data_IF_695449687027
#
_entry.id   IF_695449687027
#
_cell.length_a   1.000
_cell.length_b   1.000
_cell.length_c   1.000
_cell.angle_alpha   90.00
_cell.angle_beta   90.00
_cell.angle_gamma   90.00
#
_symmetry.space_group_name_H-M   'P 1'
#
loop_
_entity.id
_entity.type
_entity.pdbx_description
1 polymer ?
#
# COMPACT_ATOMS: atom_id res chain seq x y z
N UNK A 1 -41.02 -51.06 27.55
CA UNK A 1 -40.88 -49.89 27.82
C UNK A 1 -39.75 -49.05 28.98
N UNK A 2 -38.90 -49.68 29.51
CA UNK A 2 -37.99 -49.34 30.36
C UNK A 2 -37.17 -48.78 29.38
N UNK A 3 -36.35 -49.25 28.43
CA UNK A 3 -35.60 -48.83 27.78
C UNK A 3 -35.98 -47.75 26.77
N UNK A 4 -37.19 -47.73 26.62
CA UNK A 4 -37.70 -46.60 25.74
C UNK A 4 -37.63 -45.07 26.56
N UNK A 5 -38.58 -45.00 27.91
CA UNK A 5 -38.37 -44.18 28.92
C UNK A 5 -36.92 -43.45 28.95
N UNK A 6 -35.61 -44.43 29.13
CA UNK A 6 -34.49 -44.18 29.39
C UNK A 6 -34.09 -43.10 27.89
N UNK A 7 -34.35 -43.48 26.97
CA UNK A 7 -33.86 -42.74 25.67
C UNK A 7 -34.42 -41.59 25.69
N UNK A 8 -36.29 -41.71 25.94
CA UNK A 8 -36.74 -40.36 26.06
C UNK A 8 -35.92 -39.28 27.36
N UNK A 9 -35.43 -39.89 28.19
CA UNK A 9 -35.24 -39.08 29.61
C UNK A 9 -34.07 -38.21 29.26
N UNK A 10 -33.33 -39.25 28.11
CA UNK A 10 -31.38 -38.94 28.01
C UNK A 10 -32.15 -37.96 26.73
N UNK A 11 -32.85 -37.89 26.22
CA UNK A 11 -32.86 -36.69 24.78
C UNK A 11 -33.50 -35.63 25.52
N UNK A 12 -34.36 -35.26 26.56
CA UNK A 12 -34.66 -34.47 27.37
C UNK A 12 -33.45 -33.77 28.18
N UNK A 13 -32.84 -34.32 28.77
CA UNK A 13 -31.91 -33.67 29.36
C UNK A 13 -30.50 -33.35 28.43
N UNK A 14 -30.29 -34.09 27.23
CA UNK A 14 -29.32 -33.36 26.29
C UNK A 14 -29.87 -32.39 25.48
N UNK A 15 -31.44 -32.18 25.13
CA UNK A 15 -32.07 -30.90 24.99
C UNK A 15 -31.98 -29.50 25.73
N UNK A 16 -31.74 -30.09 26.78
CA UNK A 16 -31.75 -28.86 28.68
C UNK A 16 -29.95 -28.44 28.14
N UNK A 17 -29.56 -29.65 28.56
CA UNK A 17 -27.96 -29.30 28.05
C UNK A 17 -27.44 -28.30 27.18
N UNK A 18 -27.59 -28.76 25.36
CA UNK A 18 -27.90 -27.80 24.56
C UNK A 18 -27.79 -26.01 24.87
N UNK A 19 -29.45 -26.32 25.54
CA UNK A 19 -29.81 -24.97 25.99
C UNK A 19 -28.74 -24.64 26.92
N UNK A 20 -28.83 -25.02 27.92
CA UNK A 20 -27.71 -24.27 28.96
C UNK A 20 -26.13 -23.87 28.16
N UNK A 21 -25.48 -24.64 27.48
CA UNK A 21 -24.18 -24.23 26.67
C UNK A 21 -24.73 -23.08 25.90
N UNK A 22 -25.46 -23.03 25.41
CA UNK A 22 -26.22 -21.94 24.34
C UNK A 22 -25.90 -20.57 25.05
N UNK A 23 -26.79 -20.65 26.52
CA UNK A 23 -26.84 -19.47 26.95
C UNK A 23 -25.91 -19.06 27.61
N UNK A 24 -24.63 -19.56 27.92
CA UNK A 24 -23.21 -19.54 28.44
C UNK A 24 -22.48 -18.77 27.66
N UNK A 25 -22.85 -19.71 26.07
CA UNK A 25 -22.17 -18.68 24.94
C UNK A 25 -22.71 -17.46 24.48
N UNK A 26 -23.80 -16.90 24.82
CA UNK A 26 -24.61 -15.84 24.20
C UNK A 26 -24.57 -14.98 25.49
N UNK A 27 -24.78 -15.34 26.67
CA UNK A 27 -24.49 -14.06 27.92
C UNK A 27 -24.06 -13.13 27.45
N UNK A 28 -22.94 -12.87 26.99
CA UNK A 28 -21.50 -11.77 26.95
C UNK A 28 -22.21 -10.99 25.65
N UNK A 29 -22.66 -11.81 24.29
CA UNK A 29 -22.67 -11.08 23.06
C UNK A 29 -24.26 -10.68 22.58
N UNK A 30 -24.98 -11.19 23.23
CA UNK A 30 -26.50 -11.12 22.56
C UNK A 30 -27.80 -11.60 23.87
N UNK A 31 -28.14 -10.12 24.76
CA UNK A 31 -28.46 -10.03 25.75
C UNK A 31 -29.84 -10.33 25.75
N UNK A 32 -31.17 -10.58 24.28
CA UNK A 32 -32.57 -10.84 23.70
C UNK A 32 -32.24 -11.90 23.68
N UNK A 33 -31.22 -12.77 22.52
CA UNK A 33 -31.19 -14.14 22.49
C UNK A 33 -31.03 -14.90 23.29
N UNK A 34 -30.30 -14.48 24.59
CA UNK A 34 -30.51 -15.13 25.54
C UNK A 34 -31.69 -15.63 26.33
N UNK A 35 -32.70 -14.46 26.46
CA UNK A 35 -33.78 -14.41 26.93
C UNK A 35 -34.82 -15.68 26.23
N UNK A 36 -34.85 -15.91 25.45
CA UNK A 36 -35.41 -16.88 24.37
C UNK A 36 -34.67 -18.68 24.75
N UNK A 37 -33.65 -18.46 24.69
CA UNK A 37 -32.67 -19.55 25.32
C UNK A 37 -33.36 -19.86 26.93
N UNK A 38 -33.21 -19.06 27.59
CA UNK A 38 -33.72 -19.55 28.89
C UNK A 38 -35.01 -20.03 29.27
N UNK A 39 -36.13 -19.25 28.06
CA UNK A 39 -37.84 -19.56 28.42
C UNK A 39 -37.25 -21.39 27.56
N UNK A 40 -36.95 -21.61 26.10
CA UNK A 40 -36.68 -22.76 25.57
C UNK A 40 -36.12 -23.77 26.91
N UNK A 41 -35.06 -23.77 27.94
CA UNK A 41 -34.79 -24.38 29.01
C UNK A 41 -35.68 -24.88 30.08
N UNK A 42 -36.74 -23.79 30.08
CA UNK A 42 -37.44 -23.83 31.25
C UNK A 42 -38.36 -24.71 30.37
N UNK A 43 -39.09 -24.37 29.45
CA UNK A 43 -40.04 -25.89 28.64
C UNK A 43 -39.36 -27.07 28.82
N UNK A 44 -38.42 -27.03 28.07
CA UNK A 44 -37.42 -28.71 28.80
C UNK A 44 -37.56 -28.93 29.88
N UNK A 45 -36.94 -28.15 31.16
CA UNK A 45 -36.89 -28.78 32.46
C UNK A 45 -38.42 -29.33 32.83
N UNK A 46 -39.71 -28.40 32.45
CA UNK A 46 -40.97 -28.69 32.58
C UNK A 46 -41.14 -29.92 31.96
N UNK A 47 -41.16 -30.40 30.57
CA UNK A 47 -41.18 -31.66 29.78
C UNK A 47 -40.29 -32.80 30.11
N UNK A 48 -39.23 -32.57 30.92
CA UNK A 48 -38.41 -33.36 31.40
C UNK A 48 -39.31 -34.17 32.90
N UNK A 49 -40.01 -32.94 33.90
CA UNK A 49 -40.43 -33.43 34.70
C UNK A 49 -41.87 -34.31 34.54
N UNK A 50 -42.24 -33.75 34.04
CA UNK A 50 -43.74 -34.54 33.03
C UNK A 50 -43.18 -35.94 32.14
N UNK A 51 -41.87 -35.99 31.80
CA UNK A 51 -41.79 -37.80 31.13
C UNK A 51 -41.10 -38.14 32.44
N UNK A 52 -40.45 -37.61 33.47
CA UNK A 52 -40.09 -38.37 34.52
C UNK A 52 -41.32 -39.13 35.68
N UNK A 53 -42.68 -38.20 35.40
CA UNK A 53 -43.76 -38.61 35.87
C UNK A 53 -44.63 -39.69 35.47
N UNK A 54 -44.36 -40.04 34.37
CA UNK A 54 -45.09 -40.41 33.32
C UNK A 54 -44.60 -41.69 33.52
N UNK A 55 -43.30 -41.84 33.30
CA UNK A 55 -42.21 -43.03 33.75
C UNK A 55 -42.31 -43.59 34.77
N UNK A 56 -42.24 -42.98 35.73
CA UNK A 56 -42.63 -43.61 37.41
C UNK A 56 -43.08 -44.78 37.62
N UNK A 57 -43.96 -45.30 37.01
CA UNK A 57 -44.50 -46.32 37.22
C UNK A 57 -43.99 -47.38 36.59
N UNK A 58 -43.27 -47.20 35.53
CA UNK A 58 -42.05 -48.50 34.65
C UNK A 58 -41.21 -48.96 36.25
N UNK A 59 -40.63 -47.90 36.64
CA UNK A 59 -39.08 -47.69 37.38
C UNK A 59 -39.48 -48.47 38.93
N UNK A 60 -41.33 -48.12 39.50
CA UNK A 60 -41.02 -48.29 41.11
C UNK A 60 -42.17 -49.56 41.06
N UNK A 61 -41.85 -50.73 41.39
CA UNK A 61 -43.08 -52.06 42.01
C UNK A 61 -43.99 -51.14 42.10
N UNK A 62 -45.45 -51.78 42.31
CA UNK A 62 -46.65 -51.32 43.17
C UNK A 62 -46.46 -51.43 44.66
N UNK A 63 -46.52 -50.11 45.15
CA UNK A 63 -45.85 -50.12 46.59
C UNK A 63 -46.93 -50.43 47.88
N UNK A 64 -46.30 -51.87 48.71
CA UNK A 64 -47.73 -52.12 49.56
C UNK A 64 -48.16 -51.29 50.89
N UNK A 65 -47.62 -49.74 50.98
CA UNK A 65 -49.14 -48.67 51.35
C UNK A 65 -49.77 -48.29 50.70
N UNK A 66 -51.14 -48.54 50.63
CA UNK A 66 -52.43 -48.15 50.30
C UNK A 66 -52.03 -47.05 49.24
N UNK A 67 -51.71 -45.47 50.54
CA UNK A 67 -51.98 -44.26 49.57
C UNK A 67 -50.86 -44.41 48.61
N UNK A 68 -49.66 -44.85 48.60
CA UNK A 68 -48.92 -45.10 47.59
C UNK A 68 -49.04 -45.81 46.46
N UNK A 69 -50.17 -47.10 46.46
CA UNK A 69 -50.40 -47.73 45.53
C UNK A 69 -51.60 -47.24 44.93
N UNK A 70 -52.61 -46.16 45.66
CA UNK A 70 -53.78 -45.57 44.89
C UNK A 70 -53.12 -44.61 44.06
N UNK A 71 -51.61 -43.82 44.14
CA UNK A 71 -51.11 -43.14 43.84
C UNK A 71 -50.16 -43.62 42.40
N UNK A 72 -49.84 -44.85 42.61
CA UNK A 72 -49.26 -45.38 41.62
C UNK A 72 -49.74 -45.71 40.09
N UNK A 73 -51.45 -46.56 40.97
CA UNK A 73 -52.37 -46.63 39.77
C UNK A 73 -52.98 -45.26 39.11
N UNK A 74 -53.61 -44.32 39.71
CA UNK A 74 -53.34 -43.19 38.84
C UNK A 74 -52.86 -42.28 37.95
N UNK A 75 -51.11 -42.75 38.06
CA UNK A 75 -49.92 -42.28 37.04
C UNK A 75 -49.91 -43.33 36.51
N UNK A 76 -50.37 -44.75 36.65
CA UNK A 76 -50.31 -45.64 35.41
C UNK A 76 -51.75 -45.41 34.23
N UNK A 77 -52.76 -44.88 34.86
CA UNK A 77 -53.83 -44.40 33.86
C UNK A 77 -53.59 -43.02 33.24
N UNK A 78 -52.73 -42.17 33.97
CA UNK A 78 -52.41 -40.77 33.07
C UNK A 78 -51.03 -40.41 32.53
N UNK A 79 -50.30 -41.75 32.20
CA UNK A 79 -49.11 -41.27 32.08
C UNK A 79 -49.19 -40.79 30.60
N UNK A 80 -50.40 -41.19 29.64
CA UNK A 80 -50.45 -40.97 28.54
C UNK A 80 -50.16 -39.16 27.81
N UNK A 81 -51.33 -38.63 28.96
CA UNK A 81 -51.51 -37.11 29.54
C UNK A 81 -50.29 -36.76 29.73
N UNK A 82 -49.55 -36.80 30.45
CA UNK A 82 -47.95 -36.94 31.02
C UNK A 82 -47.46 -36.33 29.58
N UNK A 83 -47.11 -37.57 28.61
CA UNK A 83 -46.06 -38.00 27.89
C UNK A 83 -46.82 -36.77 26.60
N UNK A 84 -48.19 -36.61 26.08
CA UNK A 84 -48.63 -35.73 25.01
C UNK A 84 -48.16 -34.14 26.15
N UNK A 85 -48.62 -33.83 26.99
CA UNK A 85 -47.69 -32.78 27.81
C UNK A 85 -46.90 -32.63 27.32
N UNK A 86 -45.91 -33.75 27.85
CA UNK A 86 -44.14 -33.34 27.50
C UNK A 86 -43.44 -32.99 26.31
N UNK A 87 -44.82 -33.70 25.23
CA UNK A 87 -44.17 -33.91 23.64
C UNK A 87 -44.71 -31.96 23.26
N UNK A 88 -45.67 -31.91 23.72
CA UNK A 88 -45.76 -29.94 23.85
C UNK A 88 -45.09 -29.44 23.72
N UNK A 89 -44.91 -29.24 25.71
CA UNK A 89 -43.82 -28.51 26.07
C UNK A 89 -42.82 -28.62 24.93
N UNK A 90 -41.80 -29.47 24.29
CA UNK A 90 -40.61 -29.73 23.78
C UNK A 90 -41.12 -28.87 22.28
N UNK A 91 -42.10 -29.26 21.79
CA UNK A 91 -42.96 -28.40 20.39
C UNK A 91 -42.86 -26.73 20.66
N UNK A 92 -43.45 -26.29 22.09
CA UNK A 92 -42.90 -25.07 22.60
C UNK A 92 -41.59 -24.39 22.03
N UNK A 93 -41.06 -25.26 22.97
CA UNK A 93 -39.72 -24.80 23.57
C UNK A 93 -38.58 -24.63 21.58
N UNK A 94 -38.69 -25.71 20.84
CA UNK A 94 -38.15 -25.65 19.74
C UNK A 94 -39.02 -24.56 18.50
N UNK A 95 -40.57 -24.14 19.36
CA UNK A 95 -40.91 -23.12 18.28
C UNK A 95 -40.03 -21.59 18.29
N UNK A 96 -40.15 -21.34 19.90
CA UNK A 96 -39.20 -20.60 20.42
C UNK A 96 -37.86 -20.46 20.21
N UNK A 97 -37.08 -21.01 19.68
CA UNK A 97 -35.55 -21.53 19.13
C UNK A 97 -35.17 -21.17 17.82
N UNK A 98 -36.75 -22.07 16.93
CA UNK A 98 -36.03 -22.62 15.91
C UNK A 98 -36.05 -20.64 14.93
N UNK A 99 -36.78 -19.56 15.11
CA UNK A 99 -36.45 -18.78 14.51
C UNK A 99 -34.93 -17.91 14.33
N UNK A 100 -34.17 -18.13 15.76
CA UNK A 100 -32.81 -17.99 16.01
C UNK A 100 -31.78 -19.00 15.65
N UNK A 101 -31.92 -20.20 15.40
CA UNK A 101 -31.14 -21.20 14.80
C UNK A 101 -31.37 -20.98 13.31
N UNK A 102 -32.56 -20.69 12.35
CA UNK A 102 -32.26 -19.92 11.44
C UNK A 102 -31.51 -19.06 11.27
N UNK A 103 -31.56 -17.56 11.72
CA UNK A 103 -31.15 -17.14 11.78
C UNK A 103 -28.96 -17.00 11.53
N UNK A 104 -28.92 -18.02 12.83
CA UNK A 104 -27.12 -18.24 13.09
C UNK A 104 -26.79 -19.13 11.65
N UNK A 105 -27.86 -19.90 11.35
CA UNK A 105 -27.57 -20.90 10.13
C UNK A 105 -27.01 -20.37 8.91
N UNK A 106 -28.32 -18.43 9.03
CA UNK A 106 -28.24 -17.42 7.22
C UNK A 106 -26.43 -16.96 7.61
N UNK A 107 -26.40 -16.77 8.81
CA UNK A 107 -25.69 -15.67 9.19
C UNK A 107 -23.88 -16.72 9.17
N UNK A 108 -24.08 -18.28 9.33
CA UNK A 108 -22.95 -18.56 9.01
C UNK A 108 -22.62 -18.79 7.55
N UNK A 109 -24.26 -19.17 6.71
CA UNK A 109 -23.81 -19.30 5.70
C UNK A 109 -23.57 -18.41 4.56
N UNK A 110 -23.84 -16.70 5.11
CA UNK A 110 -23.41 -15.83 5.11
C UNK A 110 -21.68 -15.34 4.70
N UNK A 111 -21.17 -15.84 6.06
CA UNK A 111 -20.14 -15.57 6.54
C UNK A 111 -18.86 -17.03 5.49
N UNK A 112 -19.56 -18.09 5.58
CA UNK A 112 -18.90 -18.64 4.41
C UNK A 112 -18.80 -18.85 3.03
N UNK A 113 -20.18 -18.02 2.76
CA UNK A 113 -20.30 -17.50 0.96
C UNK A 113 -19.11 -15.89 1.28
N UNK A 114 -19.19 -14.89 2.02
CA UNK A 114 -18.06 -14.36 2.24
C UNK A 114 -16.34 -14.83 2.06
N UNK A 115 -16.53 -15.43 2.69
CA UNK A 115 -15.15 -16.47 2.95
C UNK A 115 -14.85 -16.81 1.70
N UNK A 116 -15.40 -17.41 1.14
CA UNK A 116 -15.42 -18.21 -0.98
C UNK A 116 -15.01 -17.24 -1.45
N UNK A 117 -16.02 -15.98 -1.33
CA UNK A 117 -15.81 -14.80 -2.26
C UNK A 117 -14.86 -14.13 -2.35
N UNK A 118 -13.73 -14.44 -0.50
CA UNK A 118 -12.20 -13.56 -0.34
C UNK A 118 -11.51 -14.34 -1.05
N UNK A 119 -11.10 -15.51 -0.91
CA UNK A 119 -10.49 -16.66 -0.93
C UNK A 119 -10.19 -16.29 -2.41
N UNK A 120 -11.38 -16.22 -3.34
CA UNK A 120 -11.36 -16.19 -4.67
C UNK A 120 -10.88 -14.35 -5.13
N UNK A 121 -10.66 -13.77 -4.09
CA UNK A 121 -10.63 -12.20 -4.48
C UNK A 121 -11.36 -11.03 -5.24
N UNK A 122 -12.97 -11.70 -4.92
CA UNK A 122 -13.70 -11.03 -5.71
C UNK A 122 -13.76 -9.48 -5.33
N UNK A 123 -13.71 -8.69 -6.07
CA UNK A 123 -14.16 -7.35 -5.51
C UNK A 123 -15.72 -7.23 -5.96
N UNK A 124 -16.60 -6.27 -5.21
CA UNK A 124 -17.72 -6.20 -5.40
C UNK A 124 -18.24 -6.10 -6.83
N UNK A 125 -19.01 -6.58 -7.42
CA UNK A 125 -18.92 -6.79 -9.07
C UNK A 125 -19.39 -5.29 -9.21
N UNK A 126 -20.26 -4.37 -8.34
CA UNK A 126 -20.28 -2.93 -8.69
C UNK A 126 -20.15 -2.14 -7.68
N UNK A 127 -19.45 -0.64 -7.80
CA UNK A 127 -19.27 0.15 -6.67
C UNK A 127 -20.91 0.65 -6.16
N UNK A 128 -21.28 1.07 -5.07
CA UNK A 128 -22.27 1.72 -4.43
C UNK A 128 -22.24 2.97 -5.47
N UNK A 129 -23.74 3.37 -5.82
CA UNK A 129 -24.44 4.80 -6.27
C UNK A 129 -23.59 5.59 -5.87
N UNK A 130 -23.51 6.21 -3.75
CA UNK A 130 -23.16 6.77 -3.20
C UNK A 130 -22.02 6.73 -3.40
N UNK A 131 -20.86 6.26 -3.27
CA UNK A 131 -19.75 6.56 -3.73
C UNK A 131 -19.57 6.88 -4.67
N UNK A 132 -19.68 6.02 -6.14
CA UNK A 132 -19.82 7.58 -7.61
C UNK A 132 -19.79 8.23 -7.54
N UNK A 133 -21.38 8.48 -6.97
CA UNK A 133 -21.74 10.53 -6.42
C UNK A 133 -20.35 10.93 -5.82
N UNK A 134 -20.23 10.84 -4.94
CA UNK A 134 -19.29 11.55 -4.03
C UNK A 134 -17.67 11.67 -4.93
N UNK A 135 -17.65 10.66 -5.64
CA UNK A 135 -16.06 10.75 -6.52
C UNK A 135 -16.26 11.82 -7.61
N UNK A 136 -17.36 11.43 -8.12
CA UNK A 136 -17.66 12.54 -9.20
C UNK A 136 -17.70 14.04 -9.10
N UNK A 137 -18.04 14.32 -7.60
CA UNK A 137 -18.50 15.98 -6.75
C UNK A 137 -17.21 16.14 -6.09
N UNK A 138 -16.68 15.26 -5.79
CA UNK A 138 -15.29 15.60 -4.81
C UNK A 138 -13.65 15.28 -5.07
N UNK A 139 -14.38 14.13 -6.30
CA UNK A 139 -13.18 13.81 -7.15
C UNK A 139 -12.14 14.89 -7.90
N UNK A 140 -10.20 14.47 -8.22
CA UNK A 140 -9.90 15.73 -9.07
C UNK A 140 -10.54 15.45 -9.67
N UNK A 141 -9.97 16.50 -11.02
CA UNK A 141 -10.70 16.48 -12.72
C UNK A 141 -10.12 15.32 -13.44
N UNK A 142 -10.05 14.06 -13.29
CA UNK A 142 -9.95 13.06 -14.12
C UNK A 142 -10.79 12.99 -14.86
N UNK A 143 -10.69 11.70 -15.78
CA UNK A 143 -12.01 10.85 -16.35
C UNK A 143 -12.35 10.15 -16.17
N UNK A 144 -13.12 9.65 -15.74
CA UNK A 144 -14.03 8.56 -14.69
C UNK A 144 -14.59 7.42 -15.25
N UNK A 145 -14.39 6.46 -14.92
CA UNK A 145 -15.16 5.00 -15.77
C UNK A 145 -15.44 3.92 -15.02
N UNK A 146 -16.14 4.04 -14.35
CA UNK A 146 -16.91 2.66 -13.34
C UNK A 146 -17.08 1.47 -13.71
N UNK A 147 -16.87 0.30 -12.82
CA UNK A 147 -16.72 -1.09 -13.58
C UNK A 147 -16.67 -1.55 -14.52
N UNK A 148 -15.79 -1.02 -15.44
CA UNK A 148 -15.61 -2.00 -16.37
C UNK A 148 -15.35 -2.88 -16.61
N UNK A 149 -16.00 -3.66 -17.33
CA UNK A 149 -15.98 -4.95 -17.23
C UNK A 149 -14.66 -5.78 -18.01
N UNK A 150 -13.82 -6.22 -18.33
CA UNK A 150 -12.76 -6.98 -18.90
C UNK A 150 -12.70 -8.96 -18.07
N UNK A 151 -11.95 -9.72 -19.68
CA UNK A 151 -12.23 -10.95 -19.56
C UNK A 151 -11.88 -11.69 -17.50
N UNK A 152 -10.81 -10.92 -16.97
CA UNK A 152 -10.56 -11.15 -15.74
C UNK A 152 -11.55 -10.46 -14.79
N UNK A 153 -12.39 -9.81 -15.06
CA UNK A 153 -13.29 -9.36 -14.03
C UNK A 153 -13.51 -7.89 -14.44
N UNK A 154 -14.35 -7.36 -13.32
CA UNK A 154 -14.32 -6.04 -12.82
C UNK A 154 -13.07 -5.22 -12.32
N UNK A 155 -12.90 -3.70 -13.21
CA UNK A 155 -12.05 -2.89 -12.60
C UNK A 155 -12.89 -1.79 -12.10
N UNK A 156 -13.46 -1.86 -10.88
CA UNK A 156 -14.27 -0.53 -10.03
C UNK A 156 -14.29 1.03 -10.81
N UNK A 157 -12.66 1.24 -10.81
CA UNK A 157 -12.82 2.73 -11.19
C UNK A 157 -11.30 2.74 -12.20
N UNK A 158 -11.22 3.18 -13.24
CA UNK A 158 -10.65 3.59 -14.44
C UNK A 158 -10.28 4.97 -14.32
N UNK A 159 -9.53 5.56 -14.27
CA UNK A 159 -8.71 6.85 -14.00
C UNK A 159 -8.15 7.38 -14.98
N UNK A 160 -8.36 7.84 -15.81
CA UNK A 160 -7.39 8.55 -17.37
C UNK A 160 -6.84 9.77 -16.75
N UNK A 161 -5.31 9.77 -16.80
CA UNK A 161 -4.71 10.89 -16.26
C UNK A 161 -3.65 10.80 -17.33
N UNK A 162 -3.13 11.94 -17.35
CA UNK A 162 -2.00 12.90 -18.46
C UNK A 162 -0.92 12.30 -18.75
N UNK A 163 -0.78 11.47 -17.74
CA UNK A 163 0.68 10.48 -17.74
C UNK A 163 0.42 9.03 -18.27
N UNK A 164 -0.79 8.33 -18.12
CA UNK A 164 -1.47 7.56 -18.14
C UNK A 164 -2.57 6.92 -17.38
N UNK A 165 -3.26 5.60 -17.47
CA UNK A 165 -4.19 4.86 -17.19
C UNK A 165 -4.19 4.33 -15.19
N UNK A 166 -5.07 4.62 -14.76
CA UNK A 166 -5.12 3.88 -13.13
C UNK A 166 -6.28 3.18 -13.54
N UNK A 167 -6.02 1.80 -12.93
CA UNK A 167 -7.01 1.38 -12.55
C UNK A 167 -7.31 0.93 -10.85
N UNK A 168 -8.27 0.85 -10.07
CA UNK A 168 -8.50 0.89 -8.71
C UNK A 168 -9.38 -0.40 -8.83
N UNK A 169 -9.04 -1.71 -8.05
CA UNK A 169 -10.04 -2.69 -7.46
C UNK A 169 -10.15 -2.41 -6.16
N UNK A 170 -11.29 -2.33 -5.68
CA UNK A 170 -11.84 -2.33 -4.80
C UNK A 170 -11.68 -3.57 -3.58
N UNK A 171 -11.05 -3.78 -2.60
CA UNK A 171 -10.99 -5.10 -1.94
C UNK A 171 -11.62 -4.62 -0.07
N UNK A 172 -12.87 -4.81 -0.14
CA UNK A 172 -13.36 -4.59 0.83
C UNK A 172 -12.74 -5.67 2.63
N UNK A 173 -12.67 -4.09 3.25
CA UNK A 173 -12.02 -4.06 4.39
C UNK A 173 -11.86 -5.93 5.11
N UNK A 174 -12.80 -6.65 5.27
CA UNK A 174 -13.09 -7.72 5.84
C UNK A 174 -12.02 -8.79 4.71
N UNK A 175 -12.23 -8.77 3.48
CA UNK A 175 -11.60 -9.87 2.36
C UNK A 175 -9.94 -9.48 2.82
N UNK A 176 -9.93 -8.19 2.96
CA UNK A 176 -8.21 -7.89 3.01
C UNK A 176 -8.08 -8.68 4.19
N UNK A 177 -8.14 -9.29 5.45
CA UNK A 177 -7.92 -9.89 6.45
C UNK A 177 -7.51 -10.82 6.53
N UNK A 178 -7.97 -11.63 5.30
CA UNK A 178 -7.61 -12.76 4.77
C UNK A 178 -6.69 -13.37 3.78
N UNK A 179 -6.21 -12.09 3.53
CA UNK A 179 -4.93 -12.05 2.22
C UNK A 179 -5.76 -11.02 1.23
N UNK A 180 -4.58 -10.66 0.44
CA UNK A 180 -5.35 -10.16 -0.45
C UNK A 180 -4.21 -10.46 -2.15
N UNK A 181 -3.20 -11.12 -1.82
CA UNK A 181 -2.51 -11.96 -2.78
C UNK A 181 -3.48 -12.06 -4.45
N UNK A 182 -4.69 -13.03 -4.01
CA UNK A 182 -5.65 -13.15 -4.99
C UNK A 182 -6.10 -11.91 -6.09
N UNK A 183 -6.35 -11.35 -5.26
CA UNK A 183 -6.91 -9.71 -5.20
C UNK A 183 -5.77 -8.68 -6.43
N UNK A 184 -4.57 -8.96 -5.75
CA UNK A 184 -3.15 -8.25 -6.38
C UNK A 184 -3.49 -8.97 -7.91
N UNK A 185 -3.09 -10.80 -8.21
CA UNK A 185 -3.16 -11.09 -9.19
C UNK A 185 -4.27 -10.73 -9.99
N UNK A 186 -5.51 -10.73 -9.52
CA UNK A 186 -6.50 -10.69 -10.43
C UNK A 186 -6.68 -8.85 -10.87
N UNK A 187 -6.16 -7.70 -9.92
CA UNK A 187 -6.24 -6.38 -10.48
C UNK A 187 -5.12 -6.37 -11.06
N UNK A 188 -3.91 -6.49 -11.25
CA UNK A 188 -2.53 -7.03 -12.11
C UNK A 188 -3.28 -7.22 -13.86
N UNK A 189 -4.07 -8.25 -13.89
CA UNK A 189 -4.65 -8.88 -15.06
C UNK A 189 -5.61 -8.08 -15.49
N UNK A 190 -6.41 -7.27 -14.93
CA UNK A 190 -7.66 -6.26 -15.07
C UNK A 190 -6.67 -5.20 -15.83
N UNK A 191 -5.80 -4.82 -15.01
CA UNK A 191 -5.15 -3.75 -14.92
C UNK A 191 -4.10 -3.43 -16.57
N UNK A 192 -3.82 -5.03 -17.07
CA UNK A 192 -3.25 -5.38 -18.44
C UNK A 192 -4.14 -4.83 -19.42
N UNK A 193 -5.00 -5.59 -19.08
CA UNK A 193 -6.59 -5.29 -19.88
C UNK A 193 -6.64 -4.35 -20.54
N UNK A 194 -6.64 -3.26 -19.97
CA UNK A 194 -7.05 -1.65 -19.72
C UNK A 194 -5.81 -0.93 -19.91
N UNK A 195 -4.57 -0.94 -20.31
CA UNK A 195 -3.80 -0.30 -20.29
C UNK A 195 -3.51 0.80 -19.38
N UNK A 196 -3.27 0.10 -18.07
CA UNK A 196 -3.17 0.80 -16.41
C UNK A 196 -2.43 0.52 -16.14
N UNK A 197 -2.66 0.89 -14.42
CA UNK A 197 -1.76 0.79 -13.79
C UNK A 197 -2.67 0.33 -12.20
N UNK A 198 -2.52 -0.92 -11.74
CA UNK A 198 -3.55 -2.06 -10.71
C UNK A 198 -3.36 -0.83 -9.57
N UNK A 199 -4.13 -0.81 -9.01
CA UNK A 199 -4.18 -0.04 -7.33
C UNK A 199 -5.39 -0.90 -6.44
N UNK A 200 -4.93 -1.70 -5.53
CA UNK A 200 -5.86 -2.25 -4.93
C UNK A 200 -6.24 -1.83 -4.07
N UNK A 201 -7.83 -1.59 -3.99
CA UNK A 201 -7.76 -0.39 -2.69
C UNK A 201 -8.47 -0.88 -1.71
N UNK A 202 -8.43 -0.80 -0.08
CA UNK A 202 -8.52 -1.43 1.23
C UNK A 202 -9.27 -0.36 1.75
N UNK A 203 -10.48 -0.11 1.80
CA UNK A 203 -10.91 0.85 2.26
C UNK A 203 -10.97 0.67 4.13
N UNK A 204 -10.31 1.08 4.89
CA UNK A 204 -9.40 1.17 6.24
C UNK A 204 -9.89 2.42 7.27
N UNK A 205 -9.93 2.34 7.96
CA UNK A 205 -9.60 3.92 9.21
C UNK A 205 -8.29 4.09 9.09
N UNK A 206 -7.47 2.72 8.73
CA UNK A 206 -6.21 2.88 9.32
C UNK A 206 -5.13 3.41 7.75
N UNK A 207 -4.30 4.00 8.14
CA UNK A 207 -3.65 5.00 7.19
C UNK A 207 -2.31 3.97 6.91
N UNK A 208 -1.85 3.38 5.85
CA UNK A 208 -0.88 2.83 5.46
C UNK A 208 -0.30 3.25 4.65
N UNK A 209 0.95 3.42 3.99
CA UNK A 209 2.06 3.47 3.36
C UNK A 209 1.14 2.90 1.61
N UNK A 210 1.55 3.38 0.56
CA UNK A 210 1.20 2.04 -0.47
C UNK A 210 2.81 1.10 -0.25
N UNK A 211 1.61 -0.21 -0.47
CA UNK A 211 2.92 -1.30 -0.50
C UNK A 211 2.84 -1.73 -2.10
N UNK A 212 4.60 -2.00 -2.64
CA UNK A 212 4.21 -2.53 -3.81
C UNK A 212 4.41 -4.29 -3.74
N UNK A 213 3.54 -5.40 -4.21
CA UNK A 213 4.22 -6.31 -4.31
C UNK A 213 5.22 -6.47 -5.58
N UNK A 214 6.37 -7.58 -4.62
CA UNK A 214 7.25 -8.07 -5.35
C UNK A 214 7.36 -8.62 -6.90
N UNK A 215 6.14 -9.34 -6.71
CA UNK A 215 5.50 -10.05 -7.74
C UNK A 215 4.46 -9.55 -8.88
N UNK A 216 3.76 -8.70 -8.18
CA UNK A 216 2.46 -7.87 -9.52
C UNK A 216 2.79 -6.54 -9.52
N UNK A 217 2.57 -6.10 -10.60
CA UNK A 217 2.20 -4.35 -11.25
C UNK A 217 1.31 -3.51 -10.60
N UNK A 218 0.82 -4.07 -9.60
CA UNK A 218 -0.63 -3.61 -8.77
C UNK A 218 0.14 -3.05 -7.53
N UNK A 219 -0.25 -2.17 -6.95
CA UNK A 219 0.05 -1.01 -5.73
C UNK A 219 -1.37 -1.60 -4.52
N UNK A 220 -0.82 -2.19 -3.66
CA UNK A 220 -2.17 -1.86 -2.43
C UNK A 220 -2.29 -0.65 -1.57
N UNK A 221 -3.10 -0.33 -1.81
CA UNK A 221 -3.52 0.72 -0.56
C UNK A 221 -4.52 1.16 0.06
N UNK A 222 -4.19 0.81 1.86
CA UNK A 222 -4.88 1.11 2.70
C UNK A 222 -5.74 2.66 3.10
N UNK A 223 -6.54 2.66 3.38
CA UNK A 223 -7.17 4.34 4.16
C UNK A 223 -8.51 4.90 3.26
N UNK A 224 -8.79 6.04 3.16
CA UNK A 224 -9.71 6.70 2.38
C UNK A 224 -9.51 6.84 0.43
N UNK A 225 -10.43 6.50 -0.13
CA UNK A 225 -9.95 6.99 -1.38
C UNK A 225 -9.03 8.66 -1.68
N UNK A 226 -9.43 9.10 -1.22
CA UNK A 226 -9.09 10.43 -1.28
C UNK A 226 -7.48 10.14 -1.13
N UNK A 227 -7.06 9.23 -0.26
CA UNK A 227 -5.42 9.20 -0.18
C UNK A 227 -5.15 8.49 -1.55
N UNK A 228 -5.87 7.58 -2.36
CA UNK A 228 -5.38 6.84 -3.67
C UNK A 228 -5.31 8.37 -4.36
N UNK A 229 -6.13 8.95 -4.73
CA UNK A 229 -6.21 10.22 -5.74
C UNK A 229 -5.44 11.04 -5.26
N UNK A 230 -4.68 11.43 -4.11
CA UNK A 230 -3.36 12.30 -3.61
C UNK A 230 -2.19 11.56 -4.19
N UNK A 231 -1.79 10.32 -4.02
CA UNK A 231 -1.06 9.01 -4.60
C UNK A 231 -1.07 9.27 -5.96
N UNK A 232 -1.62 8.85 -6.61
CA UNK A 232 -1.92 9.35 -8.20
C UNK A 232 -1.84 10.53 -8.61
N UNK A 233 -2.07 11.74 -8.14
CA UNK A 233 -1.90 12.90 -8.37
C UNK A 233 -0.47 13.24 -8.39
N UNK A 234 0.16 12.82 -7.27
CA UNK A 234 1.87 12.59 -6.90
C UNK A 234 3.10 12.09 -7.89
N UNK A 235 2.24 10.67 -8.33
CA UNK A 235 2.79 9.87 -9.38
C UNK A 235 2.99 10.35 -10.55
N UNK A 236 1.81 10.96 -10.90
CA UNK A 236 1.56 11.89 -12.72
C UNK A 236 2.51 12.73 -12.23
N UNK A 237 2.66 13.75 -11.66
CA UNK A 237 3.63 14.91 -11.43
C UNK A 237 4.87 14.67 -11.46
N UNK A 238 5.69 13.23 -10.28
CA UNK A 238 6.59 12.65 -10.56
C UNK A 238 7.38 12.28 -11.99
N UNK A 239 6.11 11.60 -12.84
CA UNK A 239 6.28 11.12 -13.93
C UNK A 239 7.01 12.09 -15.25
N UNK A 240 4.99 13.45 -14.99
CA UNK A 240 5.70 14.75 -15.41
C UNK A 240 7.65 15.05 -15.97
N UNK A 241 7.61 15.31 -14.44
CA UNK A 241 9.15 15.62 -13.83
C UNK A 241 10.11 14.97 -14.48
N UNK A 242 9.74 13.52 -14.95
CA UNK A 242 11.04 12.40 -15.05
C UNK A 242 11.10 12.74 -16.70
N UNK A 243 9.71 12.56 -17.31
CA UNK A 243 9.46 12.75 -18.53
C UNK A 243 10.40 14.12 -19.12
N UNK A 244 10.06 14.99 -18.25
CA UNK A 244 10.49 16.91 -19.27
C UNK A 244 12.53 16.76 -18.55
N UNK A 245 12.77 15.51 -17.20
CA UNK A 245 14.33 15.54 -17.37
C UNK A 245 14.66 14.83 -18.23
N UNK A 246 14.48 13.99 -19.02
CA UNK A 246 14.63 13.09 -20.02
C UNK A 246 14.69 13.96 -21.31
N UNK A 247 13.67 14.32 -21.89
CA UNK A 247 13.85 15.39 -22.81
C UNK A 247 15.04 16.36 -22.83
N UNK A 248 14.61 17.01 -21.28
CA UNK A 248 16.21 17.90 -21.30
C UNK A 248 17.51 17.22 -21.45
N UNK A 249 17.57 15.98 -21.30
CA UNK A 249 18.95 15.43 -21.41
C UNK A 249 19.08 15.14 -23.06
N UNK A 250 17.87 14.83 -23.15
CA UNK A 250 18.20 14.33 -25.03
C UNK A 250 18.00 15.60 -25.63
N UNK A 251 17.60 16.57 -25.64
CA UNK A 251 17.44 17.80 -25.73
C UNK A 251 19.27 18.22 -26.01
N UNK A 252 19.96 18.28 -24.61
CA UNK A 252 21.16 18.65 -24.75
C UNK A 252 21.97 17.81 -25.14
N UNK A 253 22.25 16.57 -25.84
CA UNK A 253 22.99 15.82 -25.97
C UNK A 253 22.50 15.60 -27.66
N UNK A 254 21.64 16.24 -28.21
CA UNK A 254 21.32 16.66 -29.63
C UNK A 254 21.96 18.01 -29.91
N UNK A 255 21.76 19.10 -28.93
CA UNK A 255 22.92 20.25 -29.12
C UNK A 255 24.29 19.74 -29.31
N UNK A 256 24.63 18.84 -28.38
CA UNK A 256 26.04 18.63 -28.35
C UNK A 256 26.73 18.18 -29.32
N UNK A 257 25.76 16.86 -29.85
CA UNK A 257 25.48 16.48 -31.08
C UNK A 257 26.16 17.31 -32.41
N UNK A 258 25.32 18.38 -32.48
CA UNK A 258 25.09 19.32 -33.52
C UNK A 258 26.07 20.19 -33.52
N UNK A 259 27.30 20.11 -32.24
CA UNK A 259 28.62 20.93 -32.64
C UNK A 259 28.13 22.22 -31.99
N UNK A 260 26.79 22.51 -31.43
CA UNK A 260 26.71 23.61 -30.30
C UNK A 260 27.73 23.49 -29.28
N UNK A 261 28.76 24.37 -29.53
CA UNK A 261 30.18 24.34 -28.42
C UNK A 261 29.70 24.32 -27.45
N UNK A 262 30.02 24.51 -26.46
CA UNK A 262 29.99 24.73 -24.65
C UNK A 262 30.04 26.58 -25.37
N UNK A 263 29.25 27.30 -25.13
CA UNK A 263 29.32 28.68 -25.11
C UNK A 263 30.05 29.05 -23.89
N UNK A 264 31.52 29.20 -24.29
CA UNK A 264 32.90 30.10 -23.69
C UNK A 264 32.29 31.32 -23.06
N UNK A 265 31.98 31.58 -21.52
CA UNK A 265 31.87 32.95 -21.05
C UNK A 265 32.91 33.98 -21.30
N UNK A 266 32.25 35.29 -22.20
CA UNK A 266 33.29 36.29 -22.91
C UNK A 266 33.99 37.09 -21.81
N UNK A 267 33.18 36.78 -20.23
CA UNK A 267 34.32 37.57 -19.41
C UNK A 267 35.59 36.68 -19.29
N UNK A 268 37.10 37.44 -18.81
CA UNK A 268 38.31 36.77 -18.57
C UNK A 268 38.33 36.85 -17.07
N UNK A 269 39.12 35.80 -16.55
CA UNK A 269 39.65 35.69 -15.49
C UNK A 269 39.90 36.92 -14.42
N UNK A 270 40.08 37.73 -14.93
CA UNK A 270 41.07 39.20 -14.26
C UNK A 270 39.45 39.96 -14.48
N UNK A 271 38.71 40.10 -14.92
CA UNK A 271 37.49 40.92 -15.07
C UNK A 271 36.56 40.13 -14.11
N UNK A 272 36.59 38.79 -13.78
CA UNK A 272 35.57 38.32 -12.96
C UNK A 272 36.03 38.36 -11.75
N UNK A 273 37.31 38.17 -11.60
CA UNK A 273 38.22 38.83 -9.79
C UNK A 273 37.90 40.14 -9.28
N UNK A 274 37.96 41.38 -10.43
CA UNK A 274 37.34 42.41 -10.26
C UNK A 274 35.83 42.64 -9.68
N UNK A 275 35.37 41.53 -10.08
CA UNK A 275 33.71 42.29 -9.93
C UNK A 275 32.88 41.07 -8.85
N UNK A 276 33.49 40.38 -8.17
CA UNK A 276 33.28 38.70 -7.18
C UNK A 276 34.24 38.94 -6.08
N UNK A 277 33.52 38.86 -5.05
CA UNK A 277 33.92 38.46 -3.72
C UNK A 277 35.12 37.38 -3.99
N UNK A 278 36.68 37.65 -3.52
CA UNK A 278 37.14 37.11 -3.78
C UNK A 278 37.43 35.67 -3.72
N UNK A 279 37.08 35.54 -2.19
CA UNK A 279 37.11 34.22 -1.38
C UNK A 279 36.12 33.48 -2.11
N UNK A 280 34.83 34.00 -2.29
CA UNK A 280 33.85 33.48 -3.26
C UNK A 280 34.02 32.94 -4.65
N UNK A 281 35.06 33.77 -5.32
CA UNK A 281 35.28 33.56 -6.25
C UNK A 281 36.41 32.42 -6.71
N UNK A 282 37.15 32.30 -5.68
CA UNK A 282 38.90 31.40 -5.57
C UNK A 282 37.97 30.29 -5.38
N UNK A 283 37.02 30.01 -4.56
CA UNK A 283 36.24 28.82 -4.13
C UNK A 283 35.72 28.01 -5.26
N UNK A 284 34.94 29.36 -6.55
CA UNK A 284 34.61 28.43 -7.63
C UNK A 284 35.82 28.29 -8.35
N UNK A 285 36.13 29.58 -9.16
CA UNK A 285 37.38 29.07 -10.23
C UNK A 285 38.44 28.74 -10.26
N UNK A 286 38.96 28.57 -8.39
CA UNK A 286 40.41 27.40 -8.52
C UNK A 286 40.36 26.47 -7.88
N UNK A 287 39.02 26.00 -6.73
CA UNK A 287 39.28 25.44 -5.88
C UNK A 287 38.22 24.23 -6.52
N UNK A 288 36.63 24.19 -7.10
CA UNK A 288 36.08 23.63 -7.72
C UNK A 288 36.17 22.97 -9.00
N UNK A 289 37.22 23.31 -9.88
CA UNK A 289 37.93 22.31 -10.43
C UNK A 289 39.06 21.22 -10.61
N UNK A 290 39.52 21.56 -9.46
CA UNK A 290 40.36 20.34 -8.61
C UNK A 290 39.47 19.29 -7.73
N UNK A 291 38.17 19.44 -7.11
CA UNK A 291 37.83 19.00 -6.07
C UNK A 291 37.96 17.76 -7.07
N UNK A 292 37.89 16.22 -6.20
CA UNK A 292 37.56 14.79 -6.63
C UNK A 292 36.47 14.64 -6.85
N UNK A 293 35.13 14.82 -6.80
CA UNK A 293 33.70 14.69 -6.72
C UNK A 293 33.29 15.64 -7.87
N UNK A 294 33.38 16.63 -7.91
CA UNK A 294 33.20 17.88 -8.89
C UNK A 294 33.77 17.19 -10.38
N UNK A 295 34.94 17.10 -10.38
CA UNK A 295 36.09 16.24 -11.50
C UNK A 295 35.21 15.01 -12.12
N UNK A 296 34.82 14.08 -11.14
CA UNK A 296 34.17 12.65 -11.61
C UNK A 296 32.68 13.13 -12.26
N UNK A 297 32.34 14.12 -11.77
CA UNK A 297 30.26 14.86 -12.35
C UNK A 297 31.11 14.72 -13.21
N UNK A 298 31.48 16.14 -13.34
CA UNK A 298 31.78 16.73 -14.73
C UNK A 298 32.19 15.95 -16.17
N UNK A 299 33.15 14.85 -15.19
CA UNK A 299 33.37 13.71 -16.29
C UNK A 299 32.37 12.88 -17.12
N UNK A 300 31.45 12.48 -16.08
CA UNK A 300 30.33 11.40 -16.23
C UNK A 300 29.48 12.32 -17.06
N UNK A 301 29.00 13.72 -16.66
CA UNK A 301 28.19 14.65 -17.41
C UNK A 301 28.30 14.72 -18.91
N UNK A 302 29.53 14.79 -19.04
CA UNK A 302 30.02 15.27 -20.59
C UNK A 302 29.82 13.55 -21.00
N UNK A 303 29.81 12.64 -20.61
CA UNK A 303 29.71 10.80 -21.51
C UNK A 303 31.30 10.80 -21.98
N UNK A 304 32.19 11.10 -21.03
CA UNK A 304 33.66 10.84 -21.43
C UNK A 304 34.13 11.52 -22.41
N UNK A 305 33.48 12.90 -23.07
CA UNK A 305 34.29 13.91 -24.11
C UNK A 305 34.88 14.85 -23.56
N UNK A 306 35.69 15.10 -24.12
CA UNK A 306 36.15 16.43 -24.32
C UNK A 306 35.32 17.56 -24.82
N UNK A 307 34.92 18.40 -24.18
CA UNK A 307 34.11 19.42 -24.34
C UNK A 307 34.86 20.76 -25.34
N UNK A 308 35.81 20.32 -25.63
CA UNK A 308 36.37 21.16 -26.84
C UNK A 308 36.45 20.65 -28.70
N UNK A 309 37.44 19.45 -28.06
CA UNK A 309 37.29 18.72 -29.32
C UNK A 309 36.26 17.41 -29.48
N UNK A 310 35.33 17.16 -28.83
CA UNK A 310 34.09 16.05 -28.70
C UNK A 310 34.80 14.74 -28.84
N UNK A 311 36.29 14.44 -28.58
CA UNK A 311 37.01 12.76 -28.94
C UNK A 311 37.23 12.50 -27.15
N UNK A 312 36.70 11.07 -27.11
CA UNK A 312 36.58 10.50 -25.82
C UNK A 312 37.97 10.78 -24.88
N UNK A 313 38.03 11.01 -23.71
CA UNK A 313 39.04 11.06 -22.68
C UNK A 313 38.93 9.84 -21.77
N UNK A 314 40.28 9.28 -22.04
CA UNK A 314 40.53 8.16 -20.88
C UNK A 314 40.75 8.51 -19.53
N UNK A 315 40.18 8.15 -18.71
CA UNK A 315 40.29 9.02 -17.00
C UNK A 315 41.53 8.25 -16.46
N UNK A 316 42.11 7.13 -16.85
CA UNK A 316 43.37 6.67 -16.66
C UNK A 316 44.79 7.67 -17.11
N UNK A 317 44.66 7.98 -18.00
CA UNK A 317 45.86 8.76 -18.53
C UNK A 317 46.25 9.55 -18.26
N UNK A 318 45.12 10.66 -16.94
CA UNK A 318 45.66 11.83 -16.71
C UNK A 318 46.08 13.02 -17.54
N UNK A 319 45.43 12.68 -18.70
CA UNK A 319 45.48 13.69 -19.80
C UNK A 319 44.16 14.71 -20.34
N UNK A 320 43.38 14.79 -19.10
CA UNK A 320 42.76 15.52 -19.15
C UNK A 320 42.28 16.41 -17.35
N UNK A 321 41.58 17.32 -18.14
CA UNK A 321 40.92 18.77 -16.97
C UNK A 321 39.94 18.89 -17.03
N UNK A 322 39.41 19.55 -15.68
CA UNK A 322 38.40 20.09 -15.80
C UNK A 322 38.82 21.84 -15.88
N UNK A 323 38.02 22.53 -16.96
CA UNK A 323 38.74 23.86 -16.62
C UNK A 323 36.82 24.70 -16.63
N UNK A 324 37.18 26.07 -16.04
CA UNK A 324 35.96 27.11 -15.66
C UNK A 324 35.85 27.36 -17.19
N UNK A 325 34.42 27.14 -17.62
CA UNK A 325 33.63 28.04 -19.02
C UNK A 325 33.23 29.10 -19.02
N UNK A 326 32.93 29.46 -17.76
CA UNK A 326 32.30 30.72 -17.51
C UNK A 326 33.02 31.20 -16.02
N UNK A 327 33.51 32.31 -16.07
CA UNK A 327 34.24 33.02 -14.64
C UNK A 327 33.11 33.78 -14.01
N UNK A 328 32.06 34.34 -14.67
CA UNK A 328 30.87 35.16 -13.87
C UNK A 328 29.94 34.24 -12.90
N UNK A 329 30.54 33.72 -12.03
CA UNK A 329 29.45 33.04 -10.70
C UNK A 329 30.60 32.63 -9.73
N UNK A 330 30.26 32.70 -8.69
CA UNK A 330 30.75 32.31 -7.23
C UNK A 330 29.66 31.11 -6.58
N UNK A 331 30.57 30.65 -5.56
CA UNK A 331 30.27 29.15 -4.87
C UNK A 331 29.49 30.16 -3.64
N UNK A 332 27.84 30.01 -3.65
CA UNK A 332 27.27 29.91 -2.81
C UNK A 332 27.13 29.35 -1.46
N UNK A 333 27.77 28.68 -1.59
CA UNK A 333 27.47 27.20 -0.77
C UNK A 333 28.49 27.34 0.79
N UNK A 334 28.06 27.30 1.88
CA UNK A 334 29.42 27.57 2.86
C UNK A 334 29.89 26.83 3.08
N UNK A 335 29.53 25.88 3.16
CA UNK A 335 30.81 24.81 3.60
C UNK A 335 31.79 23.90 3.35
N UNK A 336 32.56 24.49 4.24
CA UNK A 336 34.39 23.33 3.89
C UNK A 336 34.47 22.16 4.08
N UNK A 337 35.36 21.31 3.34
CA UNK A 337 35.82 20.02 3.74
C UNK A 337 37.57 20.02 3.61
N UNK A 338 38.12 19.32 4.57
CA UNK A 338 39.40 19.19 3.63
C UNK A 338 39.68 17.91 3.29
N UNK A 339 40.54 18.49 1.85
CA UNK A 339 40.73 16.95 0.87
C UNK A 339 42.44 17.50 0.51
N UNK A 340 43.04 15.99 0.62
CA UNK A 340 44.33 15.43 0.52
C UNK A 340 43.89 15.54 -0.84
N UNK A 341 44.25 15.93 -2.20
CA UNK A 341 44.50 16.03 -3.23
C UNK A 341 45.20 15.10 -3.98
N UNK A 342 44.60 13.91 -4.68
CA UNK A 342 45.32 12.70 -5.30
C UNK A 342 46.68 13.14 -5.88
N UNK A 343 47.89 12.54 -5.43
CA UNK A 343 49.08 12.69 -6.11
C UNK A 343 50.24 13.42 -5.15
N UNK A 344 49.62 14.51 -4.49
CA UNK A 344 50.40 15.36 -3.49
C UNK A 344 50.65 14.44 -2.25
N UNK A 345 52.14 14.73 -1.49
CA UNK A 345 52.63 14.48 -0.02
C UNK A 345 51.70 14.56 0.70
N UNK A 346 50.66 13.43 1.66
CA UNK A 346 50.19 13.42 2.92
C UNK A 346 50.04 15.06 3.54
N UNK A 347 50.98 15.66 3.93
CA UNK A 347 51.48 16.59 4.19
C UNK A 347 50.73 18.10 3.93
N UNK A 348 50.26 18.15 3.10
CA UNK A 348 49.38 19.34 2.49
C UNK A 348 48.05 19.37 2.17
N UNK A 349 47.06 19.71 3.07
CA UNK A 349 45.33 19.29 3.21
C UNK A 349 45.32 20.73 2.79
N UNK A 350 44.56 20.62 1.52
CA UNK A 350 43.62 22.35 1.55
C UNK A 350 42.05 22.49 1.99
N UNK A 351 41.41 23.37 2.03
CA UNK A 351 39.95 23.63 2.45
C UNK A 351 39.74 23.87 1.17
N UNK A 352 38.39 22.97 0.98
CA UNK A 352 37.91 23.17 -0.49
C UNK A 352 36.32 23.09 -0.19
N UNK A 353 35.88 23.83 -0.84
CA UNK A 353 33.93 23.46 -0.56
C UNK A 353 33.63 22.42 -0.48
N UNK A 354 32.67 22.00 -0.19
CA UNK A 354 31.82 20.77 0.36
C UNK A 354 30.82 20.54 -0.90
N UNK A 355 30.85 19.72 -1.75
CA UNK A 355 30.59 19.39 -3.32
C UNK A 355 29.55 18.78 -2.99
N UNK A 356 30.36 17.80 -1.54
CA UNK A 356 29.58 16.52 -1.69
C UNK A 356 28.25 17.00 -1.35
N UNK A 357 28.19 17.53 -0.13
CA UNK A 357 26.59 18.23 1.07
C UNK A 357 25.86 19.24 0.50
N UNK A 358 26.78 19.46 -0.55
CA UNK A 358 26.10 20.71 -1.49
C UNK A 358 25.20 20.02 -2.37
N UNK A 359 25.27 19.34 -3.11
CA UNK A 359 24.79 18.28 -3.91
C UNK A 359 23.77 17.53 -3.38
N UNK A 360 23.63 17.17 -2.26
CA UNK A 360 22.48 17.04 -1.39
C UNK A 360 21.54 17.97 -0.87
N UNK A 361 22.02 18.68 -0.12
CA UNK A 361 21.52 19.83 0.97
C UNK A 361 20.84 21.24 -0.23
N UNK A 362 21.78 21.25 -1.07
CA UNK A 362 21.57 22.58 -1.78
C UNK A 362 21.71 22.49 -3.84
N UNK A 363 20.87 21.19 -4.18
CA UNK A 363 21.30 20.79 -5.77
C UNK A 363 20.83 22.49 -6.77
N UNK A 364 20.35 22.85 -6.78
CA UNK A 364 20.47 24.09 -7.38
C UNK A 364 21.64 24.57 -7.33
N UNK A 365 22.45 25.10 -6.42
CA UNK A 365 23.75 25.73 -6.57
C UNK A 365 24.48 24.83 -7.03
N UNK A 366 25.13 23.42 -6.70
CA UNK A 366 25.66 22.64 -7.26
C UNK A 366 25.46 22.53 -8.92
N UNK A 367 24.15 22.50 -9.20
CA UNK A 367 24.10 22.61 -10.69
C UNK A 367 24.33 24.16 -11.73
N UNK A 368 24.14 25.14 -10.75
CA UNK A 368 24.92 26.25 -10.96
C UNK A 368 26.55 26.15 -11.31
N UNK A 369 26.89 25.30 -10.36
CA UNK A 369 28.34 25.58 -10.59
C UNK A 369 28.59 24.70 -11.36
N UNK A 370 28.63 23.24 -11.64
CA UNK A 370 28.86 22.56 -12.31
C UNK A 370 28.45 22.60 -13.62
N UNK A 371 27.32 23.96 -13.82
CA UNK A 371 27.15 24.03 -15.68
C UNK A 371 28.20 24.32 -15.85
N UNK A 372 29.04 25.16 -15.13
CA UNK A 372 30.08 26.06 -15.78
C UNK A 372 31.62 25.34 -15.73
N UNK A 373 31.43 23.97 -15.38
CA UNK A 373 32.88 23.20 -15.51
C UNK A 373 32.42 22.64 -16.62
N UNK A 374 33.98 22.31 -17.46
CA UNK A 374 33.92 21.37 -19.09
C UNK A 374 35.13 20.93 -18.46
N UNK A 375 35.30 19.17 -19.19
CA UNK A 375 36.58 18.42 -19.28
C UNK A 375 36.42 18.88 -20.33
N UNK A 376 38.27 19.10 -20.60
CA UNK A 376 38.94 19.30 -21.54
C UNK A 376 40.18 18.46 -21.68
N UNK A 377 40.62 17.75 -23.11
CA UNK A 377 42.30 17.20 -22.83
C UNK A 377 42.99 18.65 -22.92
N UNK A 378 44.38 17.59 -22.19
CA UNK A 378 45.24 19.01 -21.67
C UNK A 378 45.82 19.43 -22.86
N UNK A 379 45.84 19.23 -23.73
CA UNK A 379 46.32 19.66 -25.47
C UNK A 379 45.36 20.39 -25.60
N UNK A 380 43.96 20.25 -25.77
CA UNK A 380 42.91 21.09 -26.37
C UNK A 380 42.84 22.37 -25.48
N UNK A 381 43.69 22.29 -24.16
CA UNK A 381 43.66 22.96 -23.28
C UNK A 381 44.56 24.32 -23.47
N UNK A 382 45.69 23.56 -23.52
CA UNK A 382 46.76 24.48 -24.21
C UNK A 382 46.69 25.47 -25.74
N UNK A 383 45.72 24.50 -26.85
CA UNK A 383 45.58 25.39 -28.10
C UNK A 383 44.55 25.80 -28.01
N UNK A 384 43.78 26.30 -26.65
CA UNK A 384 42.96 27.12 -26.51
C UNK A 384 43.26 28.75 -25.39
N UNK A 385 44.48 28.71 -25.47
CA UNK A 385 45.25 29.07 -24.32
C UNK A 385 46.26 30.22 -25.41
N UNK A 386 46.40 29.65 -26.42
CA UNK A 386 47.92 29.78 -27.23
C UNK A 386 46.42 30.52 -28.52
N UNK A 387 45.09 30.24 -29.05
CA UNK A 387 44.37 30.98 -29.58
C UNK A 387 43.95 32.28 -29.57
N UNK A 388 43.90 32.19 -28.23
CA UNK A 388 43.62 33.88 -27.15
C UNK A 388 44.82 34.56 -27.40
N UNK A 389 45.87 34.63 -27.33
CA UNK A 389 46.95 35.12 -27.74
C UNK A 389 46.84 35.63 -28.86
N UNK A 390 46.63 34.90 -29.73
CA UNK A 390 46.79 35.37 -31.58
C UNK A 390 45.67 36.48 -31.91
N UNK A 391 44.70 36.26 -31.22
CA UNK A 391 43.45 37.24 -31.09
C UNK A 391 43.75 38.29 -30.59
N UNK A 392 44.58 38.81 -29.50
CA UNK A 392 44.56 39.87 -28.65
C UNK A 392 45.95 40.60 -28.86
N UNK A 393 46.70 40.46 -29.98
CA UNK A 393 47.33 41.29 -30.63
C UNK A 393 47.15 42.34 -31.53
N UNK A 394 46.09 42.03 -32.35
CA UNK A 394 45.57 42.84 -33.44
C UNK A 394 44.32 43.66 -32.89
#
# INVERSE_FOLDING_TARGET
MTLFAIVVLILLLALREVCSNRIRRLSHAQPHSTRRWRIARSWHTFALGLAAAAFLPTFVQQPELPILSEAHSLLSHTWPLFLIASGASVGLAIRIVNPQIKREIRRRQASIERRNRAQYGMNPERLSRGLRMWILDHGPAFDYRFDVETPDGVGNIVIGAEEGNFMIYVLPAEHAREGYATALQRSSKIAEHLDARGIVWIPDDKIKKAQTGDEHLAFVMRGSIVEVFRWIERTNEARRRNRERQEQRRNRALRSAQGEGIQWGSITEAEAMKKHDREAWERFARKTPIHPDMRDRVYRRHGARCAYCGFTMDPGRGQWEVIVSDYDHICRYPAKTRLVPYGIKPATSYEMPDCEQCHIEAPGHFEACISRLAPIHTRCKRERQEGKQDTAAD
#
